data_IF_832499678288
#
_entry.id   IF_832499678288
#
_cell.length_a   1.000
_cell.length_b   1.000
_cell.length_c   1.000
_cell.angle_alpha   90.00
_cell.angle_beta   90.00
_cell.angle_gamma   90.00
#
_symmetry.space_group_name_H-M   'P 1'
#
loop_
_entity.id
_entity.type
_entity.pdbx_description
1 polymer ?
#
# COMPACT_ATOMS: atom_id res chain seq x y z
N UNK A 1 9.44 -37.37 -6.67
CA UNK A 1 8.52 -36.42 -5.44
C UNK A 1 9.14 -36.93 -4.31
N UNK A 2 10.02 -36.05 -3.92
CA UNK A 2 10.47 -36.02 -2.38
C UNK A 2 9.25 -35.44 -1.07
N UNK A 3 8.92 -35.87 -0.65
CA UNK A 3 7.48 -35.01 0.05
C UNK A 3 8.31 -34.16 1.05
N UNK A 4 8.16 -33.18 0.53
CA UNK A 4 8.71 -31.86 1.98
C UNK A 4 8.21 -32.25 3.07
N UNK A 5 9.10 -32.20 4.09
CA UNK A 5 9.62 -32.36 5.64
C UNK A 5 8.53 -31.50 6.44
N UNK A 6 7.55 -31.86 7.61
CA UNK A 6 6.44 -31.36 8.19
C UNK A 6 7.15 -30.17 8.78
N UNK A 7 6.42 -29.48 8.69
CA UNK A 7 6.61 -27.71 9.61
C UNK A 7 6.35 -28.45 10.63
N UNK A 8 7.49 -28.30 11.52
CA UNK A 8 7.56 -28.81 12.57
C UNK A 8 6.60 -28.06 13.95
N UNK A 9 5.43 -28.38 14.42
CA UNK A 9 4.90 -28.13 15.41
C UNK A 9 5.10 -27.96 16.37
N UNK A 10 6.34 -26.77 16.61
CA UNK A 10 6.59 -26.08 17.82
C UNK A 10 5.46 -25.50 18.83
N UNK A 11 4.88 -26.22 19.86
CA UNK A 11 3.73 -25.06 20.61
C UNK A 11 3.94 -23.97 20.78
N UNK A 12 3.75 -23.08 20.06
CA UNK A 12 3.47 -21.49 20.21
C UNK A 12 2.00 -21.41 19.97
N UNK A 13 1.42 -20.91 21.19
CA UNK A 13 0.18 -20.26 21.09
C UNK A 13 -0.32 -19.88 19.77
N UNK A 14 -1.50 -20.74 18.96
CA UNK A 14 -1.97 -20.69 17.39
C UNK A 14 -1.82 -19.29 17.01
N UNK A 15 -1.19 -19.10 16.16
CA UNK A 15 -0.67 -17.76 15.19
C UNK A 15 -1.99 -16.52 15.01
N UNK A 16 -3.04 -17.41 14.30
CA UNK A 16 -4.14 -17.43 14.16
C UNK A 16 -5.24 -16.74 15.12
N UNK A 17 -5.31 -16.92 16.25
CA UNK A 17 -5.99 -17.12 17.58
C UNK A 17 -5.17 -15.68 18.15
N UNK A 18 -3.91 -15.83 18.36
CA UNK A 18 -2.96 -14.57 18.93
C UNK A 18 -3.13 -13.30 18.26
N UNK A 19 -2.91 -13.34 16.48
CA UNK A 19 -3.83 -12.12 16.07
C UNK A 19 -4.69 -11.59 16.07
N UNK A 20 -5.93 -12.51 16.67
CA UNK A 20 -7.38 -12.12 16.91
C UNK A 20 -7.41 -11.41 18.08
N UNK A 21 -6.42 -12.29 19.34
CA UNK A 21 -6.74 -11.87 21.08
C UNK A 21 -6.12 -10.30 20.81
N UNK A 22 -4.80 -10.40 19.89
CA UNK A 22 -4.34 -8.97 20.05
C UNK A 22 -4.98 -7.92 19.77
N UNK A 23 -5.50 -8.33 18.07
CA UNK A 23 -6.60 -7.12 18.03
C UNK A 23 -7.73 -7.09 18.69
N UNK A 24 -8.61 -8.43 19.58
CA UNK A 24 -9.59 -7.79 20.54
C UNK A 24 -9.35 -7.15 21.71
N UNK A 25 -7.79 -7.09 22.30
CA UNK A 25 -7.36 -6.47 23.38
C UNK A 25 -6.72 -4.67 23.17
N UNK A 26 -6.48 -4.83 22.33
CA UNK A 26 -5.50 -3.30 21.81
C UNK A 26 -6.46 -2.23 21.68
N UNK A 27 -5.81 -1.28 22.60
CA UNK A 27 -7.38 0.06 22.74
C UNK A 27 -5.97 1.03 22.05
N UNK A 28 -7.01 1.72 21.49
CA UNK A 28 -6.40 2.92 20.90
C UNK A 28 -5.58 4.10 22.10
N UNK A 29 -6.18 4.22 23.38
CA UNK A 29 -5.40 5.27 23.62
C UNK A 29 -4.57 4.38 24.66
N UNK A 30 -4.16 3.21 24.73
CA UNK A 30 -2.87 2.14 24.75
C UNK A 30 -1.77 2.43 24.19
N UNK A 31 -1.90 2.45 22.73
CA UNK A 31 -1.09 2.76 21.72
C UNK A 31 -0.14 3.72 21.88
N UNK A 32 1.43 3.58 21.66
CA UNK A 32 2.38 4.81 21.79
C UNK A 32 2.12 5.59 21.36
N UNK A 33 2.46 6.87 22.00
CA UNK A 33 2.78 8.23 20.95
C UNK A 33 2.88 8.06 19.53
N UNK A 34 4.01 7.51 19.45
CA UNK A 34 4.52 7.59 17.91
C UNK A 34 3.99 7.21 16.72
N UNK A 35 3.12 5.46 17.36
CA UNK A 35 2.45 5.05 16.49
C UNK A 35 1.36 5.88 16.19
N UNK A 36 0.26 6.31 17.02
CA UNK A 36 -0.60 7.28 17.03
C UNK A 36 -0.54 8.51 15.86
N UNK A 37 0.77 9.57 16.21
CA UNK A 37 1.73 10.09 15.15
C UNK A 37 1.66 9.05 13.99
N UNK A 38 2.20 8.42 13.43
CA UNK A 38 2.17 7.57 12.70
C UNK A 38 1.03 7.27 11.71
N UNK A 39 -0.11 6.72 12.50
CA UNK A 39 -1.32 6.39 12.22
C UNK A 39 -2.07 7.62 11.14
N UNK A 40 -1.98 8.99 11.96
CA UNK A 40 -1.96 10.52 11.75
C UNK A 40 -1.99 10.57 10.01
N UNK A 41 -0.29 10.28 9.87
CA UNK A 41 0.66 10.82 8.88
C UNK A 41 0.31 9.59 7.68
N UNK A 42 -0.13 8.02 8.14
CA UNK A 42 -0.45 7.37 7.03
C UNK A 42 -1.66 7.48 6.81
N UNK A 43 -2.84 8.20 7.38
CA UNK A 43 -4.40 8.68 7.34
C UNK A 43 -4.41 10.02 5.85
N UNK A 44 -3.12 10.88 6.55
CA UNK A 44 -3.01 12.22 5.58
C UNK A 44 -2.77 11.14 3.77
N UNK A 45 -1.59 10.45 4.17
CA UNK A 45 -1.49 9.65 2.86
C UNK A 45 -2.23 9.05 2.25
N UNK A 46 -2.94 8.52 2.76
CA UNK A 46 -4.19 7.66 2.22
C UNK A 46 -5.07 8.58 1.60
N UNK A 47 -6.12 9.72 2.43
CA UNK A 47 -6.68 10.15 1.73
C UNK A 47 -5.95 10.99 0.42
N UNK A 48 -4.67 11.59 0.52
CA UNK A 48 -4.05 12.38 -0.61
C UNK A 48 -4.11 10.85 -1.48
N UNK A 49 -3.59 10.33 -2.05
CA UNK A 49 -3.90 9.23 -2.91
C UNK A 49 -4.54 9.10 -3.28
N UNK A 50 -5.88 8.48 -2.71
CA UNK A 50 -7.17 8.44 -2.86
C UNK A 50 -7.93 9.53 -3.48
N UNK A 51 -7.40 11.04 -3.17
CA UNK A 51 -8.32 12.16 -3.57
C UNK A 51 -7.82 12.15 -4.83
N UNK A 52 -6.63 11.94 -5.80
CA UNK A 52 -5.34 11.22 -7.20
C UNK A 52 -6.52 10.09 -7.67
N UNK A 53 -6.66 9.14 -7.05
CA UNK A 53 -6.94 7.97 -7.61
C UNK A 53 -8.28 8.24 -7.79
N UNK A 54 -9.53 8.76 -7.00
CA UNK A 54 -10.72 8.94 -7.42
C UNK A 54 -11.15 9.19 -8.65
N UNK A 55 -10.06 10.29 -9.26
CA UNK A 55 -10.48 10.99 -10.82
C UNK A 55 -9.69 9.85 -11.81
N UNK A 56 -8.92 8.93 -11.74
CA UNK A 56 -8.63 7.99 -12.79
C UNK A 56 -9.68 7.26 -13.36
N UNK A 57 -9.94 7.03 -14.97
CA UNK A 57 -10.81 6.34 -15.68
C UNK A 57 -10.96 4.40 -14.91
N UNK A 58 -10.14 4.27 -14.25
CA UNK A 58 -10.84 2.82 -13.88
C UNK A 58 -11.17 3.54 -12.59
N UNK A 59 -11.22 4.72 -11.39
CA UNK A 59 -12.25 4.60 -10.73
C UNK A 59 -13.57 4.66 -10.85
N UNK A 60 -13.80 5.25 -12.58
CA UNK A 60 -15.22 5.94 -12.50
C UNK A 60 -15.44 4.31 -13.27
N UNK A 61 -15.25 3.31 -13.61
CA UNK A 61 -15.41 2.09 -13.55
C UNK A 61 -15.96 0.95 -12.63
N UNK A 62 -15.33 1.05 -11.78
CA UNK A 62 -15.50 0.63 -10.47
C UNK A 62 -16.69 1.34 -9.95
N UNK A 63 -16.90 2.80 -10.41
CA UNK A 63 -18.01 3.63 -9.78
C UNK A 63 -19.84 2.69 -10.48
N UNK A 64 -19.27 3.07 -11.71
CA UNK A 64 -20.00 2.31 -12.54
C UNK A 64 -20.89 1.10 -12.29
N UNK A 65 -19.61 -0.09 -11.95
CA UNK A 65 -19.44 -1.18 -11.64
C UNK A 65 -20.39 -1.66 -10.27
N UNK A 66 -20.40 -0.83 -9.02
CA UNK A 66 -20.66 -1.07 -8.00
C UNK A 66 -22.45 0.02 -8.09
N UNK A 67 -22.52 0.64 -9.12
CA UNK A 67 -23.75 1.69 -9.22
C UNK A 67 -24.72 0.18 -9.98
N UNK A 68 -24.56 -1.03 -10.74
CA UNK A 68 -25.05 -1.68 -11.42
C UNK A 68 -26.07 -2.80 -9.98
N UNK A 69 -24.76 -3.18 -9.16
CA UNK A 69 -25.21 -3.73 -7.93
C UNK A 69 -26.17 -3.33 -6.87
N UNK A 70 -26.31 -1.77 -7.11
CA UNK A 70 -27.02 -1.47 -6.26
C UNK A 70 -26.78 -1.01 -4.68
N UNK A 71 -27.62 -1.21 -4.06
CA UNK A 71 -26.85 -0.79 -2.27
C UNK A 71 -26.83 0.46 -1.76
N UNK A 72 -27.95 0.74 -0.81
CA UNK A 72 -27.28 2.14 -0.12
C UNK A 72 -27.19 1.74 1.11
N UNK A 73 -26.46 2.81 2.05
CA UNK A 73 -25.87 2.75 3.20
C UNK A 73 -25.66 3.49 4.16
N UNK A 74 -24.58 3.02 5.08
CA UNK A 74 -24.23 4.75 6.07
C UNK A 74 -22.69 5.11 5.52
N UNK A 75 -22.14 4.35 5.25
CA UNK A 75 -20.95 4.32 4.86
C UNK A 75 -20.30 5.32 3.90
N UNK A 76 -19.40 6.09 3.74
CA UNK A 76 -18.98 7.12 2.99
C UNK A 76 -18.20 6.47 2.20
N UNK A 77 -18.56 6.95 0.24
CA UNK A 77 -17.38 6.64 -0.57
C UNK A 77 -16.40 8.04 -0.32
N UNK A 78 -15.36 8.32 -0.29
CA UNK A 78 -15.08 8.89 -0.47
C UNK A 78 -14.72 10.23 -1.57
N UNK A 79 -14.90 11.36 -1.88
CA UNK A 79 -14.66 12.29 -2.99
C UNK A 79 -16.09 12.00 -3.77
N UNK A 80 -17.31 11.25 -3.42
CA UNK A 80 -18.56 11.40 -4.08
C UNK A 80 -19.43 11.63 -3.03
N UNK A 81 -20.83 12.06 -3.41
CA UNK A 81 -21.84 12.36 -2.45
C UNK A 81 -22.40 11.23 -1.74
N UNK A 82 -22.35 10.34 -2.49
CA UNK A 82 -23.15 8.82 -2.23
C UNK A 82 -22.62 8.16 -1.26
N UNK A 83 -23.34 7.94 -0.27
CA UNK A 83 -23.23 6.62 0.35
C UNK A 83 -23.14 4.76 0.02
N UNK A 84 -23.07 3.93 0.58
CA UNK A 84 -22.97 2.74 0.64
C UNK A 84 -23.04 1.59 1.58
N UNK A 85 -23.39 0.69 1.15
CA UNK A 85 -23.41 -0.49 2.21
C UNK A 85 -21.56 -0.54 2.55
N UNK A 86 -21.45 -1.14 3.97
CA UNK A 86 -19.54 -0.77 4.30
C UNK A 86 -18.83 -1.61 3.10
N UNK A 87 -19.16 -2.71 2.48
CA UNK A 87 -18.54 -3.59 1.34
C UNK A 87 -18.63 -2.81 0.58
N UNK A 88 -19.03 -2.43 -0.56
CA UNK A 88 -19.16 -1.94 -1.30
C UNK A 88 -18.28 -0.32 -1.17
N UNK A 89 -18.36 0.28 -0.32
CA UNK A 89 -18.09 1.55 0.22
C UNK A 89 -16.53 1.42 0.46
N UNK A 90 -15.99 -0.19 1.39
CA UNK A 90 -15.03 -0.50 1.11
C UNK A 90 -13.79 -0.61 -0.01
N UNK A 91 -14.56 -1.11 -0.97
CA UNK A 91 -14.25 -1.27 -2.35
C UNK A 91 -13.74 -0.47 -3.45
N UNK A 92 -14.86 0.79 -3.15
CA UNK A 92 -14.51 2.11 -3.68
C UNK A 92 -13.72 2.55 -3.04
N UNK A 93 -13.34 2.63 -2.05
CA UNK A 93 -12.42 3.77 -1.10
C UNK A 93 -11.20 3.01 -1.19
N UNK A 94 -10.89 1.66 -1.38
CA UNK A 94 -9.79 0.91 -1.35
C UNK A 94 -8.99 1.12 -3.33
N UNK A 95 -10.41 1.05 -4.21
CA UNK A 95 -10.18 1.16 -5.58
C UNK A 95 -9.61 2.97 -5.48
N UNK A 96 -9.57 3.86 -5.26
CA UNK A 96 -9.58 4.98 -5.31
C UNK A 96 -8.00 5.24 -4.71
N UNK A 97 -7.80 4.28 -3.77
CA UNK A 97 -6.34 4.65 -3.22
C UNK A 97 -5.09 4.11 -3.23
N UNK A 98 -5.19 2.73 -3.61
CA UNK A 98 -4.89 1.86 -4.61
C UNK A 98 -4.27 1.99 -6.39
N UNK A 99 -5.44 3.23 -6.44
CA UNK A 99 -5.28 3.16 -8.16
C UNK A 99 -4.39 3.84 -9.09
N UNK A 100 -3.08 4.82 -8.04
CA UNK A 100 -2.05 5.14 -8.77
C UNK A 100 -0.67 4.35 -8.14
N UNK A 101 -0.23 3.73 -7.49
CA UNK A 101 0.72 2.80 -7.33
C UNK A 101 1.56 3.99 -6.43
N UNK A 102 1.50 4.65 -5.75
CA UNK A 102 1.88 5.93 -5.22
C UNK A 102 1.28 5.58 -3.67
N UNK A 103 0.42 4.70 -3.04
CA UNK A 103 0.26 4.28 -1.51
C UNK A 103 1.18 3.56 -1.19
N UNK A 104 1.06 3.86 0.52
CA UNK A 104 2.03 3.29 1.31
C UNK A 104 2.35 1.48 0.95
N UNK A 105 3.78 1.20 1.38
CA UNK A 105 3.96 0.38 0.94
C UNK A 105 5.05 -0.26 2.47
N UNK A 106 4.53 -2.22 3.00
CA UNK A 106 5.46 -2.93 3.38
C UNK A 106 6.33 -3.63 2.35
N UNK A 107 7.65 -2.99 2.34
CA UNK A 107 8.70 -3.61 1.65
C UNK A 107 8.83 -5.24 2.10
N UNK A 108 9.15 -5.51 2.51
CA UNK A 108 9.70 -6.99 3.15
C UNK A 108 8.38 -7.51 2.92
N UNK A 109 7.36 -7.54 2.99
CA UNK A 109 5.89 -8.24 3.26
C UNK A 109 5.30 -7.88 1.96
N UNK A 110 6.25 -7.12 0.74
CA UNK A 110 5.40 -6.97 -0.37
C UNK A 110 4.03 -6.49 -0.25
N UNK A 111 3.50 -5.59 0.14
CA UNK A 111 2.47 -5.60 0.17
C UNK A 111 1.82 -4.00 0.65
N UNK A 112 0.80 -3.16 -0.21
CA UNK A 112 0.20 -1.92 0.33
C UNK A 112 -1.24 -2.32 1.55
N UNK A 113 -0.80 -1.91 2.72
CA UNK A 113 -1.77 -1.86 3.80
C UNK A 113 -2.76 -0.45 3.94
N UNK A 114 -2.08 0.55 3.23
CA UNK A 114 -2.82 1.26 4.35
C UNK A 114 -4.63 1.76 2.87
N UNK A 115 -4.01 1.32 1.60
CA UNK A 115 -5.54 1.22 0.51
C UNK A 115 -6.24 0.69 1.04
N UNK A 116 -6.17 -0.79 1.95
CA UNK A 116 -6.93 -1.63 2.32
C UNK A 116 -7.33 -1.66 3.57
N UNK A 117 -6.48 -1.22 5.05
CA UNK A 117 -7.07 -1.44 6.21
C UNK A 117 -8.25 -0.35 6.18
N UNK A 118 -7.06 1.44 5.80
CA UNK A 118 -7.92 2.63 6.26
C UNK A 118 -9.26 2.26 5.30
N UNK A 119 -9.58 1.47 4.22
CA UNK A 119 -10.97 1.90 3.60
C UNK A 119 -11.63 0.91 4.75
N UNK A 120 -11.54 -0.47 4.99
CA UNK A 120 -12.29 -1.14 5.48
C UNK A 120 -12.47 -0.62 7.00
N UNK A 121 -11.53 -0.07 7.36
CA UNK A 121 -11.72 0.41 9.10
C UNK A 121 -12.64 2.09 8.75
N UNK A 122 -12.67 2.91 7.66
CA UNK A 122 -13.17 3.78 7.55
C UNK A 122 -14.70 3.48 6.94
N UNK A 123 -14.93 2.24 6.37
CA UNK A 123 -16.43 1.86 5.96
C UNK A 123 -17.32 0.83 6.98
N UNK A 124 -16.39 0.53 7.53
CA UNK A 124 -17.02 -0.41 8.83
C UNK A 124 -17.42 0.70 10.42
N UNK A 125 -16.65 1.52 10.29
CA UNK A 125 -16.68 2.81 11.60
C UNK A 125 -18.02 3.63 11.20
N UNK A 126 -18.49 4.09 10.29
CA UNK A 126 -19.31 4.93 9.99
C UNK A 126 -20.59 4.01 9.82
N UNK A 127 -20.19 2.51 9.59
CA UNK A 127 -21.38 2.01 10.08
C UNK A 127 -21.93 1.44 11.25
N UNK A 128 -20.94 1.14 11.88
CA UNK A 128 -20.91 0.71 13.54
C UNK A 128 -21.09 2.21 14.43
N UNK A 129 -20.92 3.02 13.88
CA UNK A 129 -20.52 5.25 14.33
C UNK A 129 -19.58 4.74 15.68
N UNK A 130 -18.36 4.21 15.09
CA UNK A 130 -17.14 3.88 15.61
C UNK A 130 -16.57 5.83 16.09
N UNK A 131 -16.32 5.44 17.22
CA UNK A 131 -15.11 6.52 17.87
C UNK A 131 -13.78 6.82 17.06
N UNK A 132 -12.62 7.85 17.37
CA UNK A 132 -11.39 7.68 17.02
C UNK A 132 -11.05 7.02 17.71
N UNK A 133 -10.75 6.69 19.07
CA UNK A 133 -9.97 5.32 19.90
C UNK A 133 -10.13 4.08 19.30
N UNK A 134 -11.65 3.81 18.86
CA UNK A 134 -11.56 2.18 18.71
C UNK A 134 -11.20 2.38 17.24
N UNK A 135 -11.43 3.33 16.29
CA UNK A 135 -11.14 3.43 14.74
C UNK A 135 -9.15 2.89 14.95
N UNK A 136 -8.26 3.82 15.37
CA UNK A 136 -7.12 3.65 15.40
C UNK A 136 -6.70 2.53 16.03
N UNK A 137 -7.02 1.70 17.13
CA UNK A 137 -7.26 0.37 17.27
C UNK A 137 -7.43 -0.67 16.17
N UNK A 138 -8.34 -0.20 15.43
CA UNK A 138 -8.41 -1.43 14.58
C UNK A 138 -7.76 -0.85 13.13
N UNK A 139 -7.16 0.18 12.89
CA UNK A 139 -6.50 0.47 11.81
C UNK A 139 -5.04 -0.06 12.24
N UNK A 140 -4.65 -0.26 13.21
CA UNK A 140 -3.03 -0.74 13.51
C UNK A 140 -3.46 -2.23 13.70
N UNK A 141 -4.17 -3.01 14.05
CA UNK A 141 -4.68 -4.57 14.40
C UNK A 141 -4.95 -5.15 12.65
N UNK A 142 -5.42 -4.17 12.27
CA UNK A 142 -5.37 -3.99 10.81
C UNK A 142 -3.91 -4.45 9.63
N UNK A 143 -3.14 -3.37 10.06
CA UNK A 143 -1.67 -2.81 9.72
C UNK A 143 -0.70 -4.33 10.56
N UNK A 144 -0.78 -4.68 11.39
CA UNK A 144 0.24 -5.30 11.90
C UNK A 144 -0.26 -6.85 11.50
N UNK A 145 -1.82 -7.32 11.47
CA UNK A 145 -1.82 -8.20 10.94
C UNK A 145 -1.64 -9.03 9.97
N UNK A 146 -1.98 -8.02 8.42
CA UNK A 146 -1.53 -8.04 7.19
C UNK A 146 0.04 -8.03 7.03
N UNK A 147 0.76 -7.12 7.73
CA UNK A 147 2.38 -7.16 7.41
C UNK A 147 2.80 -8.63 8.10
N UNK A 148 2.51 -8.62 8.90
CA UNK A 148 2.78 -10.27 9.81
C UNK A 148 2.78 -11.13 8.84
N UNK A 149 1.36 -11.52 8.75
CA UNK A 149 0.71 -12.76 7.66
C UNK A 149 1.85 -13.06 6.25
N UNK A 150 2.26 -11.56 5.93
CA UNK A 150 2.63 -11.05 4.65
C UNK A 150 4.39 -11.56 4.84
N UNK A 151 5.06 -11.21 5.58
CA UNK A 151 6.36 -10.92 6.39
C UNK A 151 6.56 -13.36 6.39
N UNK A 152 5.39 -13.44 6.94
CA UNK A 152 5.51 -15.13 7.36
C UNK A 152 6.17 -16.33 6.54
N UNK A 153 5.42 -15.78 5.24
CA UNK A 153 4.78 -16.23 3.92
C UNK A 153 5.86 -15.78 2.48
N UNK A 154 6.48 -14.55 2.93
CA UNK A 154 7.78 -14.45 1.99
C UNK A 154 9.62 -14.85 1.95
N UNK A 155 10.19 -14.81 0.94
CA UNK A 155 9.49 -14.58 -0.44
C UNK A 155 8.93 -15.20 -1.28
N UNK A 156 8.66 -16.71 -0.93
CA UNK A 156 8.41 -17.81 -1.82
C UNK A 156 6.86 -17.73 -2.12
N UNK A 157 5.65 -17.02 -1.50
CA UNK A 157 4.68 -16.58 -1.86
C UNK A 157 4.46 -15.79 -3.09
N UNK A 158 5.51 -15.05 -3.02
CA UNK A 158 5.61 -13.91 -4.74
C UNK A 158 6.33 -14.67 -5.28
N UNK A 159 7.08 -15.46 -5.28
CA UNK A 159 8.11 -16.38 -6.29
C UNK A 159 6.78 -17.30 -7.00
N UNK A 160 6.16 -18.21 -6.46
CA UNK A 160 4.56 -18.74 -7.01
C UNK A 160 3.98 -17.98 -7.67
N UNK A 161 3.77 -16.87 -8.06
CA UNK A 161 3.05 -15.67 -8.43
C UNK A 161 2.04 -15.09 -8.02
N UNK A 162 1.71 -14.67 -6.86
CA UNK A 162 0.88 -14.86 -6.26
C UNK A 162 0.99 -12.55 -5.61
N UNK A 163 0.28 -12.06 -5.61
CA UNK A 163 0.18 -10.62 -5.08
C UNK A 163 -0.09 -10.65 -4.11
N UNK A 164 0.87 -9.73 -3.13
CA UNK A 164 0.50 -10.26 -1.49
C UNK A 164 -0.32 -9.37 -1.25
N UNK A 165 -0.68 -8.01 -1.58
CA UNK A 165 -1.76 -7.11 -1.28
C UNK A 165 -3.08 -7.76 -1.52
N UNK A 166 -3.09 -7.97 -2.29
CA UNK A 166 -4.48 -8.89 -3.05
C UNK A 166 -5.04 -10.28 -1.97
N UNK A 167 -4.04 -11.15 -1.60
CA UNK A 167 -4.06 -12.35 -1.20
C UNK A 167 -4.03 -12.51 0.46
N UNK A 168 -3.01 -11.16 1.17
CA UNK A 168 -2.71 -11.02 2.16
C UNK A 168 -3.87 -9.70 3.13
N UNK A 169 -4.64 -8.84 2.31
CA UNK A 169 -4.54 -7.31 2.04
C UNK A 169 -6.01 -8.11 3.24
N UNK A 170 -7.09 -8.71 2.71
CA UNK A 170 -8.00 -9.43 3.34
C UNK A 170 -7.89 -9.76 4.32
N UNK A 171 -7.09 -10.12 4.96
CA UNK A 171 -6.84 -10.44 6.68
C UNK A 171 -6.77 -9.32 7.28
N UNK A 172 -6.16 -8.26 7.00
CA UNK A 172 -5.86 -6.92 7.55
C UNK A 172 -7.30 -6.23 7.51
N UNK A 173 -7.79 -6.23 6.17
CA UNK A 173 -9.25 -5.84 5.97
C UNK A 173 -10.07 -6.50 7.48
N UNK A 174 -10.61 -7.63 7.50
CA UNK A 174 -10.80 -8.42 8.18
C UNK A 174 -10.69 -8.32 9.86
N UNK A 175 -9.32 -8.10 10.60
CA UNK A 175 -8.97 -7.80 11.62
C UNK A 175 -9.64 -6.43 11.69
N UNK A 176 -9.22 -5.40 10.83
CA UNK A 176 -9.93 -3.86 11.04
C UNK A 176 -11.26 -4.29 11.47
N UNK A 177 -12.19 -4.60 10.37
CA UNK A 177 -13.51 -4.39 10.78
C UNK A 177 -13.65 -5.34 11.39
N UNK A 178 -13.44 -6.83 11.88
CA UNK A 178 -14.27 -7.06 12.90
C UNK A 178 -14.07 -6.69 14.74
N UNK A 179 -12.40 -6.33 14.32
CA UNK A 179 -12.81 -5.14 15.56
C UNK A 179 -13.33 -4.20 15.91
N UNK A 180 -13.94 -3.43 14.92
CA UNK A 180 -14.78 -2.71 15.06
C UNK A 180 -16.17 -3.20 15.45
N UNK A 181 -16.65 -4.15 14.36
CA UNK A 181 -18.09 -4.80 14.66
C UNK A 181 -18.26 -5.66 15.70
N UNK A 182 -16.97 -6.26 16.68
CA UNK A 182 -16.84 -7.02 18.07
C UNK A 182 -16.71 -6.03 18.87
N UNK A 183 -16.65 -4.49 19.15
CA UNK A 183 -16.16 -4.10 20.49
C UNK A 183 -16.75 -4.23 21.30
N UNK A 184 -16.29 -4.42 22.42
CA UNK A 184 -16.59 -4.84 23.71
C UNK A 184 -17.47 -5.88 23.66
N UNK A 185 -17.88 -6.74 23.10
CA UNK A 185 -18.49 -8.01 22.62
C UNK A 185 -17.78 -9.28 23.46
N UNK A 186 -18.47 -10.41 24.11
CA UNK A 186 -17.87 -11.56 24.70
C UNK A 186 -17.21 -12.18 24.10
N UNK A 187 -16.14 -12.60 23.97
CA UNK A 187 -15.45 -14.06 22.90
C UNK A 187 -15.11 -13.35 21.14
N UNK A 188 -14.64 -12.00 21.71
CA UNK A 188 -14.60 -10.80 20.48
C UNK A 188 -13.29 -11.27 19.62
N UNK A 189 -12.32 -11.75 20.32
CA UNK A 189 -11.09 -12.66 20.04
C UNK A 189 -11.60 -14.02 19.16
N UNK A 190 -12.75 -14.81 19.25
CA UNK A 190 -12.96 -15.99 18.38
C UNK A 190 -13.53 -15.13 17.67
N UNK A 191 -14.36 -14.45 17.30
CA UNK A 191 -15.37 -13.93 16.59
C UNK A 191 -14.44 -13.27 15.31
N UNK A 192 -13.32 -12.51 15.65
CA UNK A 192 -12.21 -12.10 15.05
C UNK A 192 -11.44 -13.20 14.14
N UNK A 193 -11.13 -14.00 14.98
CA UNK A 193 -10.88 -15.61 14.47
C UNK A 193 -11.39 -16.01 13.43
N UNK A 194 -13.11 -16.14 13.74
CA UNK A 194 -13.92 -16.84 12.80
C UNK A 194 -13.66 -15.74 11.44
N UNK A 195 -13.67 -14.53 11.38
CA UNK A 195 -13.49 -13.55 10.48
C UNK A 195 -12.26 -13.86 9.49
N UNK A 196 -11.13 -14.24 10.34
CA UNK A 196 -9.61 -14.08 9.13
C UNK A 196 -9.79 -15.71 9.14
N UNK A 197 -10.51 -16.50 9.27
CA UNK A 197 -10.81 -17.41 8.75
C UNK A 197 -11.63 -17.58 7.56
N UNK A 198 -12.72 -16.98 8.08
CA UNK A 198 -13.55 -16.81 6.52
C UNK A 198 -12.82 -16.09 5.57
N UNK A 199 -12.52 -15.03 5.48
CA UNK A 199 -11.69 -14.50 4.69
C UNK A 199 -10.67 -15.10 3.61
N UNK A 200 -9.74 -15.82 4.43
CA UNK A 200 -8.41 -16.43 3.46
C UNK A 200 -9.47 -17.59 2.75
N UNK A 201 -10.59 -17.98 2.27
CA UNK A 201 -11.47 -18.79 1.38
C UNK A 201 -11.81 -17.79 0.11
N UNK A 202 -11.74 -16.29 0.58
CA UNK A 202 -11.91 -15.57 -0.81
C UNK A 202 -10.39 -14.67 -1.15
N UNK A 203 -9.16 -15.28 -0.40
CA UNK A 203 -8.37 -14.61 -0.98
C UNK A 203 -7.57 -15.35 -2.49
N UNK A 204 -7.24 -14.30 -3.13
CA UNK A 204 -7.03 -14.26 -4.48
C UNK A 204 -5.68 -13.24 -5.19
N UNK A 205 -5.25 -13.36 -5.91
CA UNK A 205 -5.19 -12.12 -6.76
C UNK A 205 -3.33 -12.68 -7.29
N UNK A 206 -2.86 -12.47 -8.87
CA UNK A 206 -1.70 -13.36 -9.21
C UNK A 206 -0.70 -11.91 -9.87
N UNK A 207 0.66 -12.38 -9.81
CA UNK A 207 1.38 -10.97 -10.47
C UNK A 207 1.91 -11.01 -12.12
N UNK A 208 1.16 -11.69 -12.72
CA UNK A 208 1.02 -12.04 -14.51
C UNK A 208 0.73 -10.71 -14.95
N UNK A 209 0.01 -9.92 -14.55
CA UNK A 209 -0.10 -8.00 -14.97
C UNK A 209 1.07 -7.31 -14.96
N UNK A 210 2.59 -8.12 -14.14
CA UNK A 210 3.79 -7.17 -14.81
C UNK A 210 4.55 -7.28 -16.14
N UNK A 211 4.02 -8.85 -16.76
CA UNK A 211 4.64 -9.39 -17.87
C UNK A 211 3.51 -8.62 -18.89
N UNK A 212 2.27 -8.71 -18.58
CA UNK A 212 1.26 -8.80 -19.80
C UNK A 212 0.70 -7.65 -20.13
N UNK A 213 0.63 -6.50 -19.18
CA UNK A 213 -0.06 -5.45 -18.99
C UNK A 213 -1.45 -5.51 -18.85
N UNK A 214 -1.92 -4.59 -17.98
CA UNK A 214 -2.87 -4.86 -17.44
C UNK A 214 -4.00 -4.31 -15.99
N UNK A 215 -5.28 -3.58 -16.50
CA UNK A 215 -5.40 -2.86 -15.38
C UNK A 215 -5.99 -3.57 -13.74
N UNK A 216 -5.59 -5.07 -13.65
CA UNK A 216 -6.20 -5.60 -12.71
C UNK A 216 -5.60 -5.13 -11.53
N UNK A 217 -4.30 -4.74 -11.58
CA UNK A 217 -3.62 -4.63 -10.11
C UNK A 217 -4.56 -3.30 -9.04
N UNK A 218 -5.25 -2.48 -10.22
CA UNK A 218 -6.44 -1.51 -9.23
C UNK A 218 -7.46 -1.76 -8.85
N UNK A 219 -7.76 -3.19 -9.00
CA UNK A 219 -9.01 -3.56 -7.48
C UNK A 219 -8.34 -4.91 -6.97
N UNK A 220 -6.61 -5.34 -7.01
CA UNK A 220 -6.56 -6.01 -6.09
C UNK A 220 -6.91 -5.50 -4.43
N UNK A 221 -6.85 -4.13 -4.09
CA UNK A 221 -6.59 -4.03 -2.70
C UNK A 221 -8.80 -3.78 -2.39
N UNK A 222 -8.99 -3.48 -3.74
CA UNK A 222 -10.73 -3.41 -3.70
C UNK A 222 -10.94 -4.31 -2.88
N UNK A 223 -10.82 -5.05 -3.89
CA UNK A 223 -11.27 -7.07 -3.46
C UNK A 223 -10.99 -7.48 -2.21
N UNK A 224 -9.64 -6.93 -1.54
CA UNK A 224 -9.21 -7.75 -0.23
C UNK A 224 -9.83 -6.64 0.71
N UNK A 225 -10.39 -5.51 0.26
CA UNK A 225 -10.46 -4.88 1.40
C UNK A 225 -12.54 -4.94 1.69
N UNK A 226 -13.34 -5.81 0.31
CA UNK A 226 -14.52 -6.06 0.12
C UNK A 226 -14.54 -7.39 1.06
N UNK A 227 -13.75 -8.26 0.43
CA UNK A 227 -13.71 -9.39 1.07
C UNK A 227 -13.28 -9.45 2.72
N UNK A 228 -12.61 -8.34 3.50
CA UNK A 228 -12.60 -8.38 4.51
C UNK A 228 -13.88 -7.86 5.39
N UNK A 229 -14.20 -6.83 5.29
CA UNK A 229 -15.52 -6.31 5.09
C UNK A 229 -16.73 -7.24 5.40
N UNK A 230 -16.74 -7.75 4.23
CA UNK A 230 -17.60 -9.12 3.79
C UNK A 230 -17.62 -10.07 5.11
N UNK A 231 -16.32 -10.85 5.26
CA UNK A 231 -15.97 -11.74 6.29
C UNK A 231 -16.07 -11.36 7.63
N UNK A 232 -16.29 -10.08 7.80
CA UNK A 232 -16.51 -9.57 9.46
C UNK A 232 -17.94 -9.22 9.48
N UNK A 233 -18.65 -9.24 8.77
CA UNK A 233 -20.36 -9.10 8.60
C UNK A 233 -21.00 -10.40 8.62
N UNK A 234 -20.37 -11.60 7.82
CA UNK A 234 -20.80 -13.02 8.01
C UNK A 234 -20.43 -13.47 9.61
N UNK A 235 -19.41 -12.64 9.70
CA UNK A 235 -18.85 -13.68 11.59
C UNK A 235 -20.28 -13.11 11.90
N UNK A 236 -20.66 -11.56 11.90
CA UNK A 236 -21.84 -11.28 12.79
C UNK A 236 -23.06 -11.79 12.95
N UNK A 237 -23.61 -12.50 11.41
CA UNK A 237 -24.58 -13.32 10.97
C UNK A 237 -24.54 -14.71 11.49
N UNK A 238 -23.09 -14.97 12.43
CA UNK A 238 -23.14 -16.58 13.21
C UNK A 238 -22.35 -17.21 11.97
N UNK A 239 -21.63 -17.10 10.83
CA UNK A 239 -21.04 -17.70 10.15
C UNK A 239 -19.67 -18.26 10.80
N UNK A 240 -19.06 -19.15 10.60
CA UNK A 240 -17.51 -19.47 11.15
C UNK A 240 -16.97 -19.97 10.17
N UNK A 241 -15.31 -19.46 10.49
CA UNK A 241 -14.17 -19.52 9.74
C UNK A 241 -13.55 -20.63 10.98
N UNK A 242 -12.28 -21.49 10.31
CA UNK A 242 -11.32 -22.16 10.90
C UNK A 242 -10.48 -21.17 12.21
N UNK A 243 -10.52 -21.44 13.25
CA UNK A 243 -9.30 -20.52 14.09
C UNK A 243 -7.91 -20.57 13.54
N UNK A 244 -7.72 -21.50 13.04
CA UNK A 244 -5.83 -22.44 12.54
C UNK A 244 -5.79 -21.99 11.09
N UNK A 245 -6.46 -20.90 10.67
CA UNK A 245 -6.65 -21.03 9.16
C UNK A 245 -5.22 -20.85 8.72
N UNK A 246 -4.57 -20.42 9.11
CA UNK A 246 -3.03 -19.78 8.74
C UNK A 246 -2.07 -20.44 8.95
N UNK A 247 -1.97 -21.42 10.04
CA UNK A 247 -0.98 -22.34 10.48
C UNK A 247 -1.73 -23.62 10.01
N UNK A 248 -2.87 -23.97 10.16
CA UNK A 248 -3.77 -25.16 9.98
C UNK A 248 -2.52 -26.18 8.81
N UNK A 249 -3.35 -27.80 8.84
CA UNK A 249 -2.43 -28.68 7.71
C UNK A 249 -2.93 -28.29 6.27
N UNK A 250 -4.53 -27.56 5.85
CA UNK A 250 -4.75 -27.19 4.81
C UNK A 250 -5.15 -25.74 5.14
N UNK A 251 -4.19 -25.07 5.69
CA UNK A 251 -4.14 -23.36 5.71
C UNK A 251 -3.64 -22.62 4.63
N UNK A 252 -3.39 -21.20 5.09
CA UNK A 252 -3.37 -20.10 3.85
C UNK A 252 -1.56 -20.20 3.84
N UNK A 253 -1.19 -20.08 4.70
CA UNK A 253 0.38 -20.48 4.69
C UNK A 253 1.15 -22.09 3.91
N UNK A 254 0.82 -22.79 3.70
CA UNK A 254 0.71 -23.91 3.00
C UNK A 254 0.41 -24.27 1.48
N UNK A 255 -0.60 -23.56 1.78
CA UNK A 255 -1.48 -23.60 0.09
C UNK A 255 -1.02 -22.59 -0.37
N UNK A 256 -0.64 -21.61 0.02
CA UNK A 256 0.20 -19.94 -0.78
C UNK A 256 1.50 -20.03 -0.73
N UNK A 257 2.29 -20.65 -0.03
CA UNK A 257 3.78 -20.68 0.36
C UNK A 257 4.52 -21.87 0.37
N UNK A 258 5.82 -22.46 -0.31
CA UNK A 258 6.44 -23.11 -0.04
C UNK A 258 7.22 -23.42 1.64
N UNK A 259 7.74 -22.18 2.12
CA UNK A 259 7.79 -22.59 3.10
C UNK A 259 7.54 -21.03 3.84
N UNK A 260 6.86 -20.62 5.19
CA UNK A 260 6.71 -20.40 6.00
C UNK A 260 7.35 -19.93 7.56
N UNK A 261 7.69 -18.61 7.93
CA UNK A 261 8.41 -18.40 9.15
C UNK A 261 6.87 -18.07 10.16
N UNK A 262 6.04 -18.78 10.93
CA UNK A 262 4.83 -18.73 11.33
C UNK A 262 5.05 -17.65 12.54
N UNK A 263 6.42 -18.03 13.24
CA UNK A 263 6.60 -17.20 14.40
C UNK A 263 6.20 -15.73 14.35
N UNK A 264 7.01 -15.12 13.15
CA UNK A 264 6.54 -13.86 12.94
C UNK A 264 5.14 -13.20 13.04
N UNK A 265 4.03 -14.13 12.68
CA UNK A 265 2.86 -13.59 13.04
C UNK A 265 2.75 -12.93 14.76
N UNK A 266 3.11 -13.69 15.25
CA UNK A 266 3.18 -13.24 16.91
C UNK A 266 4.66 -12.86 17.98
N UNK A 267 5.66 -12.92 17.71
CA UNK A 267 6.78 -12.48 17.80
C UNK A 267 6.97 -10.63 18.27
N UNK A 268 6.94 -10.49 19.45
CA UNK A 268 7.31 -9.31 20.12
C UNK A 268 5.18 -8.15 19.12
N UNK A 269 4.31 -9.41 19.37
CA UNK A 269 2.92 -8.79 19.34
C UNK A 269 2.74 -7.89 20.06
N UNK A 270 2.04 -6.50 19.71
CA UNK A 270 1.89 -5.50 21.39
C UNK A 270 2.67 -5.05 21.72
N UNK A 271 4.60 -5.21 21.53
CA UNK A 271 5.10 -4.40 21.65
C UNK A 271 6.00 -3.76 20.43
N UNK A 272 6.41 -4.93 19.56
CA UNK A 272 6.77 -4.41 18.19
C UNK A 272 5.79 -3.93 17.31
N UNK A 273 5.36 -2.43 17.00
CA UNK A 273 4.59 -1.94 16.06
C UNK A 273 5.34 -2.51 14.51
N UNK A 274 4.73 -3.00 13.27
CA UNK A 274 5.50 -2.96 11.85
C UNK A 274 5.40 -2.50 11.39
N UNK A 275 4.09 -1.43 11.55
CA UNK A 275 3.49 -0.60 10.79
C UNK A 275 4.51 1.04 10.77
N UNK A 276 5.33 0.76 11.84
CA UNK A 276 6.71 1.82 11.41
C UNK A 276 7.59 1.14 10.69
N UNK A 277 7.18 0.32 9.99
CA UNK A 277 8.21 -0.41 8.63
C UNK A 277 7.93 -0.01 7.53
N UNK A 278 6.70 0.65 7.53
CA UNK A 278 6.20 0.96 6.14
C UNK A 278 6.96 2.20 5.40
N UNK A 279 7.05 2.19 4.17
CA UNK A 279 7.20 2.78 3.02
C UNK A 279 6.13 4.28 3.14
N UNK A 280 6.51 5.34 2.95
CA UNK A 280 5.48 6.18 2.38
C UNK A 280 6.02 6.47 0.95
N UNK A 281 5.68 6.41 -0.36
CA UNK A 281 6.47 6.58 -1.74
C UNK A 281 6.52 8.29 -2.00
N UNK A 282 7.04 8.18 -2.15
CA UNK A 282 7.66 9.73 -3.28
C UNK A 282 6.78 9.91 -4.60
N UNK A 283 6.95 8.73 -5.13
CA UNK A 283 7.27 9.05 -6.62
C UNK A 283 5.43 7.53 -6.81
N UNK A 284 4.77 8.29 -7.95
CA UNK A 284 3.74 7.20 -8.58
C UNK A 284 4.54 5.76 -9.28
N UNK A 285 5.41 4.91 -8.67
CA UNK A 285 5.93 4.05 -8.93
C UNK A 285 5.77 2.82 -8.33
N UNK A 286 6.45 1.46 -8.46
CA UNK A 286 7.16 0.23 -7.76
C UNK A 286 7.77 1.02 -6.32
N UNK A 287 7.50 0.31 -5.00
CA UNK A 287 8.24 0.64 -4.47
C UNK A 287 9.88 0.56 -3.99
N UNK A 288 10.02 -0.41 -5.01
CA UNK A 288 11.73 -0.94 -5.37
C UNK A 288 12.13 -0.25 -6.52
N UNK A 289 11.67 0.98 -6.93
CA UNK A 289 11.90 1.76 -8.14
C UNK A 289 12.87 3.17 -7.82
N UNK A 290 11.86 3.23 -6.48
CA UNK A 290 11.93 4.72 -5.74
C UNK A 290 13.33 5.34 -5.66
N UNK A 291 14.36 4.50 -5.21
CA UNK A 291 15.86 5.24 -4.95
C UNK A 291 16.40 5.33 -6.46
N UNK A 292 16.47 4.88 -7.20
CA UNK A 292 16.47 5.15 -8.50
C UNK A 292 16.05 6.12 -9.15
N UNK A 293 14.91 6.51 -9.18
CA UNK A 293 14.25 7.80 -9.49
C UNK A 293 14.28 8.77 -8.61
N UNK A 294 14.42 8.47 -7.40
CA UNK A 294 15.34 9.68 -6.14
C UNK A 294 16.90 10.15 -7.08
N UNK A 295 17.34 9.25 -7.33
CA UNK A 295 19.04 9.41 -7.58
C UNK A 295 19.00 10.27 -8.77
N UNK A 296 18.13 9.62 -9.77
CA UNK A 296 18.52 10.26 -11.18
C UNK A 296 17.76 12.07 -11.37
N UNK A 297 16.86 12.35 -10.15
CA UNK A 297 16.18 13.49 -9.59
C UNK A 297 17.04 14.33 -9.20
N UNK A 298 17.82 14.13 -8.36
CA UNK A 298 18.73 14.78 -7.72
C UNK A 298 20.06 15.13 -8.13
N UNK A 299 20.65 14.39 -9.25
CA UNK A 299 21.73 14.21 -10.15
C UNK A 299 21.75 15.00 -11.23
N UNK A 300 20.35 15.55 -11.87
CA UNK A 300 19.48 15.92 -13.06
C UNK A 300 19.29 17.35 -12.73
N UNK A 301 19.08 17.27 -11.73
CA UNK A 301 18.72 18.87 -10.68
C UNK A 301 20.40 19.29 -10.27
N UNK A 302 20.84 18.54 -9.49
CA UNK A 302 22.17 19.47 -9.03
C UNK A 302 23.00 19.70 -10.09
N UNK A 303 23.32 19.10 -11.18
CA UNK A 303 24.20 19.35 -12.62
C UNK A 303 23.46 20.09 -13.56
N UNK A 304 22.11 20.28 -13.68
CA UNK A 304 21.58 20.98 -14.51
C UNK A 304 21.46 20.27 -16.00
N UNK A 305 21.56 18.92 -15.72
CA UNK A 305 21.57 17.77 -16.70
C UNK A 305 20.40 18.05 -17.86
N UNK A 306 20.79 18.15 -19.17
CA UNK A 306 20.06 18.49 -20.15
C UNK A 306 19.55 17.33 -21.01
N UNK A 307 18.42 16.51 -21.14
CA UNK A 307 18.15 15.11 -21.40
C UNK A 307 18.77 14.76 -22.75
N UNK A 308 19.22 15.77 -23.45
CA UNK A 308 19.60 15.49 -25.16
C UNK A 308 21.43 15.45 -25.02
N UNK A 309 21.63 15.91 -23.38
CA UNK A 309 23.36 15.92 -23.80
C UNK A 309 23.55 14.48 -22.71
N UNK A 310 22.82 13.90 -22.58
CA UNK A 310 22.82 12.76 -22.01
C UNK A 310 22.81 11.22 -23.21
N UNK A 311 24.37 10.51 -22.84
CA UNK A 311 24.79 9.47 -23.52
C UNK A 311 24.74 8.18 -23.28
N UNK A 312 24.80 7.63 -21.54
CA UNK A 312 24.02 6.50 -20.73
C UNK A 312 23.90 6.84 -19.69
N UNK A 313 22.89 6.14 -19.24
CA UNK A 313 22.18 6.28 -17.55
C UNK A 313 22.26 4.51 -17.09
N UNK A 314 22.85 4.25 -16.34
CA UNK A 314 24.02 3.04 -15.80
C UNK A 314 22.73 2.94 -14.59
N UNK A 315 21.55 2.37 -13.98
CA UNK A 315 21.25 2.17 -12.87
C UNK A 315 21.59 0.41 -12.50
N UNK A 316 22.75 0.65 -11.44
CA UNK A 316 22.67 -0.66 -10.48
C UNK A 316 21.88 -0.71 -9.39
N UNK A 317 21.26 -2.23 -9.45
CA UNK A 317 20.13 -2.74 -8.74
C UNK A 317 20.30 -4.22 -7.83
N UNK A 318 19.51 -4.56 -7.13
CA UNK A 318 19.45 -5.97 -6.83
C UNK A 318 19.11 -7.08 -7.77
N UNK A 319 19.53 -8.17 -7.54
CA UNK A 319 19.17 -9.29 -8.28
C UNK A 319 17.56 -9.79 -8.54
N UNK A 320 16.93 -9.10 -7.52
CA UNK A 320 15.15 -9.53 -7.16
C UNK A 320 14.60 -9.28 -8.19
N UNK A 321 15.10 -7.74 -8.23
CA UNK A 321 14.40 -6.85 -9.31
C UNK A 321 14.65 -7.07 -10.88
N UNK A 322 15.67 -7.57 -11.37
CA UNK A 322 16.43 -7.85 -12.47
C UNK A 322 14.88 -8.71 -13.36
N UNK A 323 14.75 -8.97 -15.12
CA UNK A 323 13.74 -9.19 -15.23
C UNK A 323 12.30 -9.38 -14.42
N UNK A 324 12.01 -8.54 -13.79
CA UNK A 324 10.77 -8.27 -13.16
C UNK A 324 10.86 -6.72 -13.07
N UNK A 325 11.32 -5.94 -12.97
CA UNK A 325 11.20 -4.52 -12.72
C UNK A 325 11.72 -3.92 -14.02
N UNK A 326 12.91 -4.56 -14.79
CA UNK A 326 13.50 -3.77 -15.80
C UNK A 326 13.19 -4.48 -17.20
N UNK A 327 11.92 -4.46 -17.31
CA UNK A 327 11.18 -4.84 -18.46
C UNK A 327 11.15 -3.45 -19.18
N UNK A 328 12.09 -3.25 -20.67
CA UNK A 328 11.72 -1.98 -21.29
C UNK A 328 10.69 -2.13 -22.10
N UNK A 329 10.02 -0.69 -23.07
CA UNK A 329 8.79 -0.34 -23.84
C UNK A 329 7.81 -0.99 -23.15
N UNK A 330 7.15 -0.24 -22.22
CA UNK A 330 5.63 -0.95 -21.51
C UNK A 330 4.59 -0.22 -22.37
N UNK A 331 3.79 -1.33 -22.26
CA UNK A 331 2.38 -1.47 -23.26
C UNK A 331 1.05 -0.03 -22.42
N UNK A 332 1.37 -0.30 -21.11
CA UNK A 332 0.30 0.82 -20.63
C UNK A 332 1.11 1.41 -19.28
N UNK A 333 -0.18 2.49 -18.69
CA UNK A 333 0.86 3.11 -17.56
C UNK A 333 0.75 2.20 -16.10
N UNK A 334 0.45 0.82 -16.36
CA UNK A 334 0.22 -0.17 -15.21
C UNK A 334 2.11 -0.65 -15.55
N UNK A 335 2.58 -1.13 -16.69
CA UNK A 335 3.35 -1.62 -17.03
C UNK A 335 4.47 -0.21 -16.88
N UNK A 336 4.54 0.56 -17.16
CA UNK A 336 5.12 1.84 -16.83
C UNK A 336 5.73 1.91 -15.75
N UNK A 337 5.06 2.11 -14.56
CA UNK A 337 4.96 2.25 -13.30
C UNK A 337 5.67 0.96 -12.67
N UNK A 338 5.84 -0.19 -12.88
CA UNK A 338 6.36 -1.41 -13.05
C UNK A 338 8.00 -1.57 -13.86
N UNK A 339 7.95 -0.20 -14.71
CA UNK A 339 9.45 -0.02 -15.28
C UNK A 339 10.67 0.44 -15.11
N UNK A 340 11.28 0.13 -14.27
CA UNK A 340 12.70 0.85 -13.86
C UNK A 340 13.35 1.69 -15.63
N UNK A 341 13.81 1.31 -16.54
CA UNK A 341 14.03 1.66 -17.85
C UNK A 341 13.27 2.94 -18.10
N UNK A 342 12.10 2.57 -18.05
CA UNK A 342 10.79 3.81 -18.25
C UNK A 342 11.01 4.80 -16.90
N UNK A 343 11.10 4.82 -15.91
CA UNK A 343 10.87 5.10 -14.59
C UNK A 343 12.10 6.36 -14.75
N UNK A 344 13.25 5.65 -15.38
CA UNK A 344 14.61 6.24 -14.99
C UNK A 344 14.74 7.27 -16.14
N UNK A 345 14.04 7.09 -17.44
CA UNK A 345 14.01 7.96 -18.58
C UNK A 345 13.56 8.94 -18.20
N UNK A 346 11.78 8.27 -17.70
CA UNK A 346 11.14 9.99 -17.58
C UNK A 346 11.52 10.59 -16.61
N UNK A 347 11.91 10.71 -15.46
CA UNK A 347 12.96 11.20 -14.62
C UNK A 347 13.69 12.22 -15.27
N UNK A 348 14.90 11.63 -16.03
CA UNK A 348 15.85 12.09 -16.64
C UNK A 348 14.65 13.60 -18.16
N UNK A 349 13.95 13.00 -18.30
CA UNK A 349 13.15 13.60 -19.55
C UNK A 349 12.34 15.01 -18.47
N UNK A 350 12.09 14.93 -17.73
CA UNK A 350 10.90 15.89 -16.89
C UNK A 350 11.76 16.91 -16.12
N UNK A 351 13.19 16.57 -15.63
CA UNK A 351 13.69 17.72 -14.56
C UNK A 351 13.65 19.11 -15.08
N UNK A 352 14.16 19.08 -16.46
CA UNK A 352 14.18 20.67 -16.71
C UNK A 352 13.17 21.64 -16.43
N UNK A 353 12.20 21.05 -16.25
CA UNK A 353 10.45 21.72 -15.77
C UNK A 353 9.80 21.60 -14.14
N UNK A 354 10.77 21.26 -13.56
CA UNK A 354 10.84 20.75 -12.07
C UNK A 354 10.78 21.36 -11.06
N UNK A 355 9.34 21.64 -10.37
CA UNK A 355 9.64 22.41 -9.25
C UNK A 355 9.57 21.90 -8.03
N UNK A 356 10.09 22.77 -6.95
CA UNK A 356 10.68 22.17 -5.83
C UNK A 356 9.14 20.95 -5.15
N UNK A 357 9.81 19.83 -4.79
CA UNK A 357 9.10 18.68 -4.72
C UNK A 357 8.33 18.52 -5.48
N UNK A 358 9.09 17.79 -6.81
CA UNK A 358 8.64 17.40 -7.78
C UNK A 358 8.57 15.91 -7.47
N UNK A 359 7.22 15.27 -7.94
CA UNK A 359 7.27 13.45 -8.07
C UNK A 359 6.86 13.08 -9.09
N UNK A 360 6.99 12.02 -9.21
CA UNK A 360 6.81 11.49 -10.81
C UNK A 360 5.49 11.14 -10.30
N UNK A 361 4.16 11.66 -11.26
CA UNK A 361 2.76 11.25 -11.03
C UNK A 361 2.16 9.91 -11.89
N UNK A 362 0.81 9.92 -11.86
CA UNK A 362 0.33 8.98 -12.81
C UNK A 362 -0.02 9.46 -13.98
N UNK A 363 0.04 10.41 -13.93
CA UNK A 363 -0.49 11.38 -15.28
C UNK A 363 0.92 11.62 -15.66
N UNK A 364 2.19 11.73 -15.75
CA UNK A 364 3.41 11.78 -16.03
C UNK A 364 4.07 9.93 -16.99
N UNK A 365 3.35 9.18 -15.95
CA UNK A 365 3.66 8.24 -16.57
C UNK A 365 2.49 8.01 -17.90
N UNK A 366 1.49 8.08 -17.80
CA UNK A 366 0.55 8.03 -19.13
C UNK A 366 0.95 8.73 -20.30
N UNK A 367 1.22 10.27 -20.00
CA UNK A 367 1.53 11.25 -21.13
C UNK A 367 2.76 10.72 -21.77
N UNK A 368 4.16 9.91 -20.88
CA UNK A 368 4.98 9.41 -21.76
C UNK A 368 5.29 8.13 -22.24
N UNK A 369 4.30 7.22 -22.47
CA UNK A 369 4.38 6.07 -23.05
C UNK A 369 4.31 6.64 -24.30
N UNK A 370 4.15 7.21 -25.13
CA UNK A 370 4.42 7.89 -26.71
C UNK A 370 5.20 9.26 -26.69
N UNK A 371 5.82 9.38 -25.73
CA UNK A 371 6.91 10.66 -25.61
C UNK A 371 8.19 10.29 -26.68
N UNK A 372 8.19 10.80 -27.53
CA UNK A 372 9.29 10.12 -28.54
C UNK A 372 10.76 10.87 -27.24
N UNK A 373 11.01 11.37 -26.69
CA UNK A 373 12.03 12.52 -25.95
C UNK A 373 12.03 10.88 -24.82
N UNK A 374 11.09 10.42 -24.12
CA UNK A 374 11.34 9.63 -23.23
C UNK A 374 11.66 7.95 -23.77
N UNK A 375 10.85 7.82 -24.72
CA UNK A 375 11.45 6.66 -25.39
C UNK A 375 12.89 6.42 -26.42
N UNK A 376 13.56 7.51 -26.51
CA UNK A 376 14.88 7.57 -26.70
C UNK A 376 15.93 7.31 -25.65
N UNK A 377 15.41 8.28 -24.17
CA UNK A 377 16.35 8.19 -23.27
C UNK A 377 16.35 6.45 -22.79
N UNK A 378 14.76 6.11 -22.43
CA UNK A 378 14.49 4.61 -22.43
C UNK A 378 15.86 3.42 -22.46
N UNK A 379 16.32 3.92 -24.40
CA UNK A 379 17.18 3.02 -25.12
C UNK A 379 18.65 2.88 -24.13
N UNK A 380 18.70 4.18 -23.80
CA UNK A 380 20.27 4.67 -23.33
C UNK A 380 20.45 4.16 -21.77
N UNK A 381 19.15 3.37 -21.37
CA UNK A 381 18.97 3.28 -19.99
C UNK A 381 19.56 1.88 -19.34
N UNK A 382 20.50 1.65 -19.00
CA UNK A 382 20.82 -0.02 -18.72
C UNK A 382 20.94 -0.47 -17.16
N UNK A 383 20.04 -1.27 -16.70
CA UNK A 383 20.00 -1.37 -15.39
C UNK A 383 21.14 -3.09 -15.41
N UNK A 384 21.56 -3.23 -14.41
CA UNK A 384 22.91 -4.82 -14.13
C UNK A 384 22.72 -4.77 -12.38
N UNK A 385 22.92 -5.85 -12.18
CA UNK A 385 23.13 -6.08 -10.77
C UNK A 385 24.67 -5.76 -10.68
N UNK A 386 24.82 -4.58 -9.14
CA UNK A 386 25.73 -3.84 -8.79
C UNK A 386 25.85 -4.77 -7.61
N UNK A 387 26.69 -5.51 -7.19
CA UNK A 387 27.47 -5.96 -5.70
C UNK A 387 27.34 -5.49 -4.36
N UNK A 388 27.85 -4.10 -4.56
CA UNK A 388 27.46 -2.96 -3.68
C UNK A 388 25.75 -2.66 -3.04
N UNK A 389 24.96 -2.81 -4.24
CA UNK A 389 23.20 -2.47 -3.92
C UNK A 389 22.94 -3.87 -3.69
N UNK A 390 23.58 -5.23 -3.98
CA UNK A 390 22.75 -6.35 -3.72
C UNK A 390 23.05 -6.44 -2.28
N UNK A 391 24.44 -6.38 -1.68
CA UNK A 391 24.67 -6.29 0.14
C UNK A 391 24.47 -5.37 0.21
N UNK A 392 23.69 -4.00 0.41
CA UNK A 392 23.17 -3.03 0.62
C UNK A 392 21.29 -3.17 0.79
N UNK A 393 20.99 -4.05 0.07
CA UNK A 393 19.53 -4.35 0.46
C UNK A 393 18.83 -5.00 1.48
N UNK A 394 17.60 -4.19 1.88
CA UNK A 394 17.33 -4.99 3.16
C UNK A 394 15.49 -5.33 3.19
N UNK A 395 15.05 -6.01 4.03
CA UNK A 395 13.73 -6.01 4.08
C UNK A 395 13.22 -4.67 3.91
N UNK A 396 13.70 -3.31 4.68
CA UNK A 396 12.48 -2.13 4.39
C UNK A 396 13.55 -1.43 3.01
N UNK A 397 14.29 -1.81 2.57
CA UNK A 397 14.93 -0.65 1.79
C UNK A 397 15.41 -1.14 0.45
N UNK A 398 15.25 -1.08 -0.90
CA UNK A 398 15.81 -1.40 -2.12
C UNK A 398 16.57 0.16 -2.10
N UNK A 399 18.54 -0.07 -2.37
CA UNK A 399 18.98 0.96 -2.32
C UNK A 399 19.33 0.70 -4.10
N UNK A 400 19.82 2.32 -4.63
CA UNK A 400 20.58 2.08 -5.96
C UNK A 400 21.68 2.80 -6.61
N UNK A 401 22.24 2.61 -7.14
CA UNK A 401 23.59 2.92 -7.88
C UNK A 401 22.91 4.03 -8.89
N UNK A 402 23.32 5.26 -9.29
CA UNK A 402 22.95 5.90 -10.48
C UNK A 402 24.35 6.34 -10.76
N UNK A 403 24.08 6.29 -12.54
CA UNK A 403 25.91 7.19 -13.12
C UNK A 403 24.76 7.65 -14.37
N UNK A 404 25.13 8.74 -14.44
CA UNK A 404 24.91 9.37 -15.77
C UNK A 404 25.66 9.96 -16.67
N UNK A 405 26.23 9.61 -17.65
CA UNK A 405 27.44 9.78 -18.61
C UNK A 405 26.70 10.80 -19.53
N UNK A 406 27.49 11.95 -19.35
CA UNK A 406 27.10 13.25 -21.03
C UNK A 406 27.94 12.43 -22.08
N UNK A 407 27.38 13.30 -23.21
CA UNK A 407 27.66 13.23 -24.15
C UNK A 407 29.51 13.71 -24.43
N UNK A 408 29.94 14.67 -23.98
CA UNK A 408 31.26 15.45 -23.38
C UNK A 408 32.18 14.50 -22.57
N UNK A 409 31.60 12.85 -22.11
CA UNK A 409 32.45 12.33 -21.13
C UNK A 409 32.17 12.57 -20.09
N UNK A 410 31.78 13.53 -19.27
CA UNK A 410 31.52 13.73 -17.99
C UNK A 410 30.62 12.84 -17.16
N UNK A 411 30.71 12.71 -15.77
CA UNK A 411 30.11 11.42 -15.28
C UNK A 411 29.64 11.67 -13.87
N UNK A 412 28.36 11.69 -13.98
CA UNK A 412 27.91 12.20 -13.02
C UNK A 412 27.62 11.08 -11.75
N UNK A 413 27.69 11.03 -10.63
CA UNK A 413 27.38 9.55 -9.75
C UNK A 413 26.61 10.06 -8.69
N UNK A 414 25.61 8.85 -7.82
CA UNK A 414 24.83 8.66 -6.37
C UNK A 414 24.84 7.50 -6.46
N UNK A 415 24.89 7.10 -5.12
CA UNK A 415 24.25 5.84 -3.82
C UNK A 415 23.25 6.30 -3.22
N UNK A 416 21.71 5.89 -3.17
CA UNK A 416 20.49 6.41 -2.78
C UNK A 416 20.44 4.43 -1.88
N UNK A 417 20.79 5.16 -0.51
CA UNK A 417 21.00 3.60 0.22
C UNK A 417 19.16 3.62 0.93
N UNK A 418 18.60 4.32 0.32
CA UNK A 418 16.81 4.24 1.02
C UNK A 418 16.27 5.56 0.47
N UNK A 419 14.88 5.35 -0.09
CA UNK A 419 14.29 6.43 -0.66
C UNK A 419 13.45 7.18 0.17
N UNK A 420 13.51 8.80 -0.43
CA UNK A 420 12.63 9.57 0.93
C UNK A 420 11.40 8.90 0.90
N UNK A 421 10.56 8.96 2.44
CA UNK A 421 9.58 8.22 2.53
C UNK A 421 10.26 6.64 3.51
N UNK A 422 11.00 6.14 3.34
CA UNK A 422 11.48 4.88 4.05
C UNK A 422 11.34 5.04 5.37
N UNK A 423 11.11 4.27 6.69
CA UNK A 423 11.49 4.01 7.58
C UNK A 423 12.86 4.79 7.94
N UNK A 424 13.71 4.92 7.55
CA UNK A 424 15.52 4.88 7.46
C UNK A 424 15.40 6.66 7.02
N UNK A 425 14.83 6.93 6.49
CA UNK A 425 14.56 8.34 5.59
C UNK A 425 12.66 8.78 5.75
N UNK A 426 12.55 9.12 6.84
CA UNK A 426 10.59 9.08 6.93
C UNK A 426 10.37 10.78 6.19
N UNK A 427 9.10 11.26 5.59
CA UNK A 427 8.76 12.61 5.49
C UNK A 427 8.96 12.87 6.81
N UNK A 428 9.28 14.22 7.04
CA UNK A 428 8.99 15.20 8.35
C UNK A 428 7.28 15.50 8.19
N UNK A 429 6.46 15.73 9.69
CA UNK A 429 4.80 15.52 9.92
C UNK A 429 4.85 17.15 8.81
N UNK A 430 5.34 18.31 8.32
CA UNK A 430 5.21 19.23 7.67
C UNK A 430 5.15 18.33 6.17
N UNK A 431 6.11 17.70 5.89
CA UNK A 431 6.38 16.77 4.71
C UNK A 431 4.88 16.49 4.18
N UNK A 432 4.32 15.73 5.38
CA UNK A 432 3.07 15.06 5.16
C UNK A 432 1.83 16.17 4.76
N UNK A 433 1.87 17.04 5.66
CA UNK A 433 1.31 18.29 5.78
C UNK A 433 0.85 18.72 4.12
N UNK A 434 2.27 18.76 3.64
CA UNK A 434 2.22 20.12 2.52
C UNK A 434 1.85 19.17 0.90
N UNK A 435 2.30 17.65 1.45
CA UNK A 435 1.55 16.82 0.53
C UNK A 435 0.41 16.62 0.28
N UNK A 436 -0.30 16.50 1.46
CA UNK A 436 -1.35 16.36 1.62
C UNK A 436 -2.27 17.57 0.84
N UNK A 437 -2.00 18.79 1.76
CA UNK A 437 -2.72 20.40 0.69
C UNK A 437 -2.42 20.24 -0.88
N UNK A 438 -1.31 20.01 -1.13
CA UNK A 438 -0.89 20.93 -2.36
C UNK A 438 -2.35 20.08 -3.40
N UNK A 439 -2.18 18.40 -2.75
CA UNK A 439 -3.19 17.28 -4.02
C UNK A 439 -4.76 18.42 -3.22
N UNK A 440 -5.24 18.24 -2.10
CA UNK A 440 -6.31 18.42 -1.41
C UNK A 440 -6.97 19.84 -1.57
N UNK A 441 -6.23 20.85 -1.72
CA UNK A 441 -6.43 22.34 -2.09
C UNK A 441 -7.22 22.16 -3.87
N UNK A 442 -6.96 21.08 -4.67
CA UNK A 442 -7.56 21.23 -5.59
C UNK A 442 -9.00 21.32 -5.39
N UNK A 443 -9.43 20.39 -5.00
CA UNK A 443 -11.14 19.78 -4.38
C UNK A 443 -11.49 20.21 -3.36
N UNK A 444 -11.28 20.66 -1.84
CA UNK A 444 -11.62 20.70 -0.64
C UNK A 444 -10.75 22.31 -0.37
N UNK A 445 -11.90 23.43 -0.21
CA UNK A 445 -11.26 24.76 1.18
C UNK A 445 -10.11 24.53 1.60
N UNK A 446 -9.42 25.57 1.62
CA UNK A 446 -8.21 25.39 2.86
C UNK A 446 -8.74 25.21 4.56
N UNK A 447 -9.84 25.75 4.38
CA UNK A 447 -10.28 25.56 5.80
C UNK A 447 -10.68 24.24 6.29
N UNK A 448 -11.32 23.05 4.97
CA UNK A 448 -11.40 21.61 5.06
C UNK A 448 -10.02 20.91 5.31
N UNK A 449 -9.45 21.52 4.45
CA UNK A 449 -7.72 20.60 4.55
C UNK A 449 -7.23 21.02 5.91
N UNK A 450 -7.26 21.70 6.32
CA UNK A 450 -7.17 22.49 8.07
C UNK A 450 -7.50 21.64 9.51
N UNK A 451 -8.88 21.25 8.72
CA UNK A 451 -9.78 20.45 10.02
C UNK A 451 -9.20 19.20 9.84
N UNK A 452 -9.02 18.88 8.32
CA UNK A 452 -8.66 17.07 7.86
C UNK A 452 -7.53 17.12 8.92
N UNK A 453 -6.43 18.07 8.82
CA UNK A 453 -4.74 18.07 9.40
C UNK A 453 -5.35 17.69 10.67
N UNK A 454 -5.67 18.52 11.45
CA UNK A 454 -6.09 18.77 12.74
C UNK A 454 -6.79 17.36 12.93
N UNK A 455 -7.55 16.90 12.58
CA UNK A 455 -8.04 15.19 13.41
C UNK A 455 -6.99 14.69 12.45
N UNK A 456 -6.48 13.99 11.90
CA UNK A 456 -5.68 13.38 11.12
C UNK A 456 -4.44 13.26 12.69
N UNK A 457 -4.01 14.50 13.20
CA UNK A 457 -3.04 14.91 14.36
C UNK A 457 -3.78 14.43 15.51
N UNK A 458 -4.85 14.14 15.60
CA UNK A 458 -6.05 13.72 17.24
C UNK A 458 -6.81 12.74 16.89
N UNK A 459 -6.81 11.99 16.05
CA UNK A 459 -7.67 10.86 15.50
C UNK A 459 -8.19 10.04 16.33
N UNK A 460 -7.52 9.48 17.75
CA UNK A 460 -7.48 8.93 19.23
C UNK A 460 -8.93 9.92 19.43
N UNK A 461 -9.15 11.18 19.29
CA UNK A 461 -9.91 11.96 20.37
C UNK A 461 -11.31 12.30 19.79
N UNK A 462 -11.34 11.33 18.21
CA UNK A 462 -12.48 11.92 17.60
C UNK A 462 -13.96 11.17 18.15
N UNK A 463 -14.71 11.70 18.96
CA UNK A 463 -15.90 11.19 19.12
C UNK A 463 -16.68 10.28 18.06
N UNK A 464 -16.68 10.57 16.78
CA UNK A 464 -17.16 9.36 15.56
C UNK A 464 -16.42 10.05 14.31
N UNK A 465 -16.18 9.17 13.92
CA UNK A 465 -15.10 8.81 12.80
C UNK A 465 -15.85 9.52 11.77
N UNK A 466 -17.06 9.27 11.58
CA UNK A 466 -18.21 10.24 10.90
C UNK A 466 -17.31 11.75 10.21
N UNK A 467 -17.20 12.13 11.24
CA UNK A 467 -16.29 13.82 10.85
C UNK A 467 -15.47 13.94 10.14
N UNK A 468 -14.52 12.94 9.58
CA UNK A 468 -13.94 12.30 9.06
C UNK A 468 -14.27 12.12 7.65
N UNK A 469 -15.03 11.40 7.46
CA UNK A 469 -16.09 10.72 6.22
C UNK A 469 -16.83 11.73 5.76
N UNK A 470 -17.32 12.51 6.59
CA UNK A 470 -18.41 13.55 5.95
C UNK A 470 -18.09 15.00 5.32
N UNK A 471 -16.60 15.73 5.79
CA UNK A 471 -15.38 16.18 4.91
C UNK A 471 -15.60 15.67 3.86
N UNK A 472 -14.60 14.33 3.33
CA UNK A 472 -14.09 14.02 2.35
C UNK A 472 -15.85 13.01 1.25
N UNK A 473 -16.66 13.16 2.07
CA UNK A 473 -18.09 12.47 1.16
C UNK A 473 -18.27 13.78 0.11
N UNK A 474 -17.31 14.25 -0.74
CA UNK A 474 -17.84 15.38 -1.52
C UNK A 474 -18.12 14.94 -3.01
N UNK A 475 -18.75 15.93 -3.80
CA UNK A 475 -18.69 15.82 -5.36
C UNK A 475 -17.44 15.67 -5.76
N UNK A 476 -17.39 15.40 -7.06
CA UNK A 476 -16.27 15.69 -7.80
C UNK A 476 -16.35 17.19 -8.26
N UNK A 477 -15.00 17.98 -8.22
CA UNK A 477 -14.57 19.21 -8.48
C UNK A 477 -15.42 19.10 -10.02
N UNK A 478 -15.86 20.14 -10.66
CA UNK A 478 -16.24 20.12 -12.04
C UNK A 478 -15.36 20.42 -13.17
#
# INVERSE_FOLDING_TARGET
MTIPTPIENRTAAAPTLGLAQFAASLRGDALPRDIKVTLGELCLDYVRVASIGAEMPWSGWADAYMGQLGGQGRSAVLFRPQRRDAVRAAFLNATYAGSIDADDTHVGSMLHPGSIVFSAALALADEVGAGGNDFIAAVAAGYEAMIRIGLSIQPSHFHRGFQSTATCGGFGAAVAAARLAFNGEKAADHKIASSIGLVASFSGGLTQFYKSGSTVKRIHAARAAENGVAAALLARQGFTGPEDIIEGANGFARAYADAAELRIMTDGLGEKYLLREVTVKGHACSARVQAAVEGILDLCKANRIAPDDVADVFVGIPAVILGRLTIPRPIDVQAAQMSLPHSAALAVALVPSAADGFALSVTDYESSLHDPRVKRIEQLVRCEVDAEVEAATTAEAVPARVIITMKDGTRHSTFVSAPKGSPSRPFTHDDHIARFRRELNKRLTEKTCDEIVEIAGNLADLDRVKRITDLLAVARSR
#
